data_IF_337813631620
#
_entry.id   IF_337813631620
#
_cell.length_a   1.000
_cell.length_b   1.000
_cell.length_c   1.000
_cell.angle_alpha   90.00
_cell.angle_beta   90.00
_cell.angle_gamma   90.00
#
_symmetry.space_group_name_H-M   'P 1'
#
loop_
_entity.id
_entity.type
_entity.pdbx_description
1 polymer ?
#
# COMPACT_ATOMS: atom_id res chain seq x y z
N UNK A 1 -8.96 10.05 3.27
CA UNK A 1 -8.53 8.09 3.91
C UNK A 1 -7.13 8.23 4.50
N UNK A 2 -7.07 8.57 5.60
CA UNK A 2 -6.03 7.93 6.49
C UNK A 2 -5.40 6.93 6.71
N UNK A 3 -4.19 6.28 6.38
CA UNK A 3 -3.63 4.99 7.43
C UNK A 3 -2.36 4.64 7.82
N UNK A 4 -1.91 3.70 7.78
CA UNK A 4 -0.73 3.49 8.13
C UNK A 4 -0.29 2.10 7.63
N UNK A 5 0.80 2.15 7.05
CA UNK A 5 1.50 0.96 6.56
C UNK A 5 2.68 0.58 7.39
N UNK A 6 2.43 -0.96 7.79
CA UNK A 6 3.73 -1.17 8.66
C UNK A 6 4.42 -2.77 8.06
N UNK A 7 5.84 -2.67 7.99
CA UNK A 7 6.22 -3.26 7.69
C UNK A 7 6.98 -4.19 8.84
N UNK A 8 7.67 -5.29 8.61
CA UNK A 8 8.35 -5.85 9.97
C UNK A 8 9.22 -6.83 9.04
N UNK A 9 10.76 -7.78 9.54
CA UNK A 9 11.47 -7.37 8.87
C UNK A 9 12.67 -6.71 8.02
N UNK A 10 12.45 -5.57 7.93
CA UNK A 10 13.32 -5.21 7.06
C UNK A 10 13.89 -4.05 7.66
N UNK A 11 15.05 -3.97 7.35
CA UNK A 11 16.23 -2.66 7.69
C UNK A 11 15.75 -1.71 8.03
N UNK A 12 15.92 -0.52 8.92
CA UNK A 12 15.78 0.75 9.49
C UNK A 12 15.15 1.69 7.71
N UNK A 13 16.87 1.45 6.97
CA UNK A 13 16.81 1.96 6.00
C UNK A 13 16.08 1.47 5.10
N UNK A 14 15.47 0.70 4.98
CA UNK A 14 14.48 0.25 3.68
C UNK A 14 13.45 1.05 3.13
N UNK A 15 13.61 1.58 2.14
CA UNK A 15 12.61 2.32 1.61
C UNK A 15 12.20 1.90 -0.08
N UNK A 16 10.98 1.61 0.04
CA UNK A 16 10.22 1.11 -0.90
C UNK A 16 8.53 1.68 -1.54
N UNK A 17 8.20 1.72 -2.57
CA UNK A 17 7.13 2.16 -3.23
C UNK A 17 6.49 1.29 -3.32
N UNK A 18 4.76 1.70 -2.28
CA UNK A 18 3.88 0.79 -2.11
C UNK A 18 2.81 1.28 -2.85
N UNK A 19 2.06 0.61 -3.81
CA UNK A 19 1.12 0.92 -4.52
C UNK A 19 0.09 0.34 -3.41
N UNK A 20 -1.25 1.52 -3.45
CA UNK A 20 -2.53 1.11 -2.93
C UNK A 20 -3.72 0.93 -3.65
N UNK A 21 -4.37 -0.01 -3.79
CA UNK A 21 -5.30 -0.01 -4.24
C UNK A 21 -6.85 -0.01 -3.58
N UNK A 22 -8.47 0.43 -4.31
CA UNK A 22 -9.29 -0.74 -3.95
C UNK A 22 -9.80 -1.59 -4.72
N UNK A 23 -10.17 -1.86 -3.46
CA UNK A 23 -10.72 -3.30 -4.14
C UNK A 23 -12.25 -3.01 -5.29
N UNK A 24 -11.90 -3.37 -6.45
CA UNK A 24 -13.24 -3.07 -7.65
C UNK A 24 -14.15 -3.19 -7.36
N UNK A 25 -15.52 -2.75 -8.08
CA UNK A 25 -16.58 -3.49 -7.54
C UNK A 25 -16.99 -5.23 -8.15
N UNK A 26 -18.04 -5.89 -7.45
CA UNK A 26 -18.25 -6.91 -8.36
C UNK A 26 -17.54 -7.46 -9.55
N UNK A 27 -16.69 -7.69 -10.05
CA UNK A 27 -15.86 -8.18 -11.11
C UNK A 27 -15.19 -7.28 -11.71
N UNK A 28 -14.58 -6.24 -10.98
CA UNK A 28 -14.02 -4.84 -11.27
C UNK A 28 -12.88 -5.21 -11.29
N UNK A 29 -12.33 -4.31 -12.19
CA UNK A 29 -10.11 -4.48 -11.66
C UNK A 29 -10.27 -3.92 -10.29
N UNK A 30 -8.95 -4.00 -9.73
CA UNK A 30 -8.43 -3.15 -8.75
C UNK A 30 -8.14 -1.60 -9.42
N UNK A 31 -8.88 -0.25 -8.41
CA UNK A 31 -8.26 0.88 -8.63
C UNK A 31 -7.46 1.26 -8.25
N UNK A 32 -5.91 1.99 -8.80
CA UNK A 32 -4.75 2.87 -7.88
C UNK A 32 -5.72 3.51 -7.30
N UNK A 33 -5.19 3.89 -5.96
CA UNK A 33 -5.38 5.02 -5.23
C UNK A 33 -4.72 5.73 -5.50
N UNK A 34 -3.25 5.31 -5.35
CA UNK A 34 -1.65 6.04 -5.04
C UNK A 34 -0.51 5.26 -4.27
N UNK A 35 0.07 6.05 -4.38
CA UNK A 35 1.59 4.91 -4.14
C UNK A 35 2.34 5.46 -2.74
N UNK A 36 2.41 4.93 -1.13
CA UNK A 36 2.77 4.99 -0.21
C UNK A 36 4.48 4.79 -0.34
N UNK A 37 5.16 5.57 -0.41
CA UNK A 37 6.74 5.98 -0.15
C UNK A 37 7.01 5.41 1.06
N UNK A 38 7.30 4.25 1.32
CA UNK A 38 7.29 3.64 3.04
C UNK A 38 8.97 3.32 3.39
N UNK A 39 9.06 4.09 4.71
CA UNK A 39 10.50 4.26 5.35
C UNK A 39 10.11 3.31 6.43
N UNK A 40 11.28 2.89 7.33
CA UNK A 40 11.26 2.12 8.21
C UNK A 40 10.00 0.98 8.73
N UNK A 41 9.77 1.01 9.93
CA UNK A 41 8.64 -0.08 10.21
C UNK A 41 7.28 0.02 10.50
N UNK A 42 6.93 1.81 10.34
CA UNK A 42 5.56 2.27 10.11
C UNK A 42 5.64 3.91 9.36
N UNK A 43 4.51 3.69 8.02
CA UNK A 43 4.49 4.91 7.83
C UNK A 43 3.05 5.39 7.35
N UNK A 44 2.86 6.79 7.90
CA UNK A 44 1.42 7.14 7.63
C UNK A 44 1.30 7.79 6.32
N UNK A 45 -0.11 7.89 6.23
CA UNK A 45 -0.29 7.96 4.95
C UNK A 45 -1.84 8.67 5.07
N UNK A 46 -1.89 9.60 3.85
CA UNK A 46 -3.75 10.62 3.37
C UNK A 46 -3.57 10.70 2.27
N UNK A 47 -4.65 10.06 1.48
CA UNK A 47 -4.96 10.34 0.18
C UNK A 47 -6.40 10.51 0.15
N UNK A 48 -6.87 11.25 -0.77
CA UNK A 48 -8.10 12.03 -1.03
C UNK A 48 -9.00 11.07 -2.28
N UNK A 49 -9.67 10.26 -1.82
CA UNK A 49 -10.80 9.46 -2.29
C UNK A 49 -12.16 10.22 -2.42
N UNK A 50 -12.81 10.52 -3.64
CA UNK A 50 -14.03 10.53 -3.55
C UNK A 50 -15.12 9.28 -3.18
N UNK A 51 -14.66 8.00 -2.78
CA UNK A 51 -15.31 7.25 -2.01
C UNK A 51 -14.01 6.42 -1.04
N UNK A 52 -14.40 6.46 0.26
CA UNK A 52 -13.92 5.53 1.02
C UNK A 52 -13.70 4.30 0.89
N UNK A 53 -13.18 3.61 0.61
CA UNK A 53 -12.96 2.09 0.30
C UNK A 53 -13.24 1.47 1.68
N UNK A 54 -13.76 0.29 1.49
CA UNK A 54 -13.47 -0.95 2.75
C UNK A 54 -12.28 -1.85 2.99
N UNK A 55 -12.38 -1.75 2.36
CA UNK A 55 -10.58 -2.87 2.26
C UNK A 55 -9.88 -1.89 1.30
N UNK A 56 -8.30 -2.24 1.35
CA UNK A 56 -7.70 -1.90 0.58
C UNK A 56 -6.62 -3.43 -0.20
N UNK A 57 -6.02 -3.11 -1.03
CA UNK A 57 -5.30 -3.82 -2.01
C UNK A 57 -3.90 -3.38 -1.80
N UNK A 58 -3.11 -4.28 -0.78
CA UNK A 58 -1.79 -3.55 -0.99
C UNK A 58 -0.56 -4.78 -2.35
N UNK A 59 -0.24 -3.49 -2.83
CA UNK A 59 0.86 -4.68 -4.01
C UNK A 59 0.30 -5.71 -4.84
N UNK A 60 -1.30 -5.49 -5.04
CA UNK A 60 -1.99 -6.69 -5.49
C UNK A 60 -0.74 -7.50 -6.54
N UNK A 61 0.15 -6.69 -7.41
CA UNK A 61 0.72 -7.75 -8.25
C UNK A 61 2.13 -7.90 -7.69
N UNK A 62 2.45 -7.82 -6.31
CA UNK A 62 3.79 -8.34 -5.45
C UNK A 62 4.90 -7.76 -6.19
N UNK A 63 4.61 -6.82 -6.54
CA UNK A 63 5.92 -5.82 -7.43
C UNK A 63 6.97 -5.36 -6.65
N UNK A 64 6.82 -5.54 -4.41
CA UNK A 64 7.59 -5.17 -3.82
C UNK A 64 8.48 -6.66 -3.65
N UNK A 65 9.29 -6.88 -4.26
CA UNK A 65 10.62 -7.56 -3.97
C UNK A 65 11.29 -7.87 -2.73
N UNK A 66 10.33 -8.08 -1.64
CA UNK A 66 11.27 -8.37 -0.09
C UNK A 66 11.39 -9.77 -0.09
N UNK A 67 12.65 -10.14 -0.77
CA UNK A 67 13.62 -11.30 -0.64
C UNK A 67 14.26 -10.79 0.64
N UNK A 68 14.03 -11.56 2.03
CA UNK A 68 14.84 -12.01 3.21
C UNK A 68 15.78 -12.86 2.61
N UNK A 69 17.18 -12.78 2.73
CA UNK A 69 17.44 -13.91 3.09
C UNK A 69 17.44 -14.35 4.34
#
# INVERSE_FOLDING_TARGET
>A
MRGKLKQSGVPVSFIAPVPLYSPGTVGGKPVLLGTVVTNGEETPFLFTVRTAPKKLLIDPNLTLLCQTE
#
